data_IF_565823242245
#
_entry.id   IF_565823242245
#
_cell.length_a   1.000
_cell.length_b   1.000
_cell.length_c   1.000
_cell.angle_alpha   90.00
_cell.angle_beta   90.00
_cell.angle_gamma   90.00
#
_symmetry.space_group_name_H-M   'P 1'
#
loop_
_entity.id
_entity.type
_entity.pdbx_description
1 polymer ?
#
# COMPACT_ATOMS: atom_id res chain seq x y z
N UNK A 1 -3.06 -3.52 -26.21
CA UNK A 1 -2.35 -4.00 -25.20
C UNK A 1 -3.61 -3.38 -23.77
N UNK A 2 -3.75 -3.97 -23.04
CA UNK A 2 -5.08 -3.26 -22.49
C UNK A 2 -4.82 -3.61 -20.87
N UNK A 3 -4.18 -2.69 -20.06
CA UNK A 3 -4.02 -2.63 -18.88
C UNK A 3 -5.01 -2.61 -17.64
N UNK A 4 -5.34 -3.49 -16.73
CA UNK A 4 -6.04 -3.77 -15.90
C UNK A 4 -5.92 -3.34 -14.27
N UNK A 5 -6.61 -2.98 -14.08
CA UNK A 5 -6.56 -1.42 -12.55
C UNK A 5 -7.23 -2.48 -11.35
N UNK A 6 -6.40 -2.99 -10.06
CA UNK A 6 -7.08 -3.38 -9.16
C UNK A 6 -6.45 -2.39 -8.40
N UNK A 7 -7.80 -2.51 -7.36
CA UNK A 7 -7.16 -1.53 -5.96
C UNK A 7 -7.74 -1.84 -4.46
N UNK A 8 -7.00 -1.57 -3.64
CA UNK A 8 -8.01 -1.86 -2.32
C UNK A 8 -7.36 -0.74 -1.11
N UNK A 9 -8.48 -0.80 -0.40
CA UNK A 9 -8.11 0.84 0.89
C UNK A 9 -8.01 -0.17 2.29
N UNK A 10 -7.70 0.98 2.70
CA UNK A 10 -7.41 0.57 4.78
C UNK A 10 -7.41 1.73 5.06
N UNK A 11 -8.93 1.81 6.01
CA UNK A 11 -9.25 3.40 6.32
C UNK A 11 -8.49 2.93 8.08
N UNK A 12 -7.90 4.30 8.33
CA UNK A 12 -7.71 4.78 9.75
C UNK A 12 -8.52 4.74 10.98
N UNK A 13 -8.70 4.15 12.18
CA UNK A 13 -8.99 3.61 13.45
C UNK A 13 -9.46 5.28 13.31
N UNK A 14 -10.83 5.59 14.65
CA UNK A 14 -11.34 6.43 14.79
C UNK A 14 -10.80 7.13 16.01
N UNK A 15 -8.99 7.77 15.40
CA UNK A 15 -8.62 8.30 16.18
C UNK A 15 -7.22 9.10 15.15
N UNK A 16 -6.53 9.54 16.05
CA UNK A 16 -5.33 10.75 15.24
C UNK A 16 -4.24 10.31 15.68
N UNK A 17 -3.88 9.30 16.65
CA UNK A 17 -2.54 8.70 16.91
C UNK A 17 -1.18 8.70 16.01
N UNK A 18 -0.22 9.53 15.88
CA UNK A 18 1.07 9.66 15.36
C UNK A 18 1.64 8.05 15.15
N UNK A 19 1.93 7.97 13.85
CA UNK A 19 2.94 7.30 13.64
C UNK A 19 4.32 7.46 13.36
N UNK A 20 5.32 6.49 14.21
CA UNK A 20 6.21 6.47 14.15
C UNK A 20 6.61 5.81 12.70
N UNK A 21 8.22 5.97 12.12
CA UNK A 21 8.63 5.73 10.81
C UNK A 21 8.63 3.66 11.24
N UNK A 22 8.58 3.13 10.53
CA UNK A 22 7.92 1.94 10.12
C UNK A 22 7.02 1.35 11.07
N UNK A 23 6.43 2.10 11.64
CA UNK A 23 4.82 1.49 11.80
C UNK A 23 3.36 1.21 10.99
N UNK A 24 3.29 0.11 11.02
CA UNK A 24 1.90 -0.91 10.15
C UNK A 24 1.14 0.42 10.54
N UNK A 25 0.38 0.60 9.30
CA UNK A 25 -1.38 1.05 9.15
C UNK A 25 -2.02 0.11 9.20
N UNK A 26 -2.78 -0.22 9.94
CA UNK A 26 -4.08 -1.43 9.76
C UNK A 26 -5.28 -0.55 10.83
N UNK A 27 -6.38 -1.89 10.78
CA UNK A 27 -7.64 -1.34 11.43
C UNK A 27 -7.90 -2.06 11.94
N UNK A 28 -8.80 -2.26 13.09
CA UNK A 28 -9.66 -3.20 13.89
C UNK A 28 -8.78 -4.80 14.05
N UNK A 29 -9.37 -5.64 13.23
CA UNK A 29 -8.86 -6.97 13.16
C UNK A 29 -7.88 -6.62 12.21
N UNK A 30 -6.17 -6.80 12.52
CA UNK A 30 -5.44 -6.75 11.33
C UNK A 30 -5.72 -7.29 10.13
N UNK A 31 -5.61 -7.05 9.29
CA UNK A 31 -5.58 -7.63 7.90
C UNK A 31 -4.91 -6.99 6.41
N UNK A 32 -4.13 -8.14 6.08
CA UNK A 32 -3.69 -7.24 4.83
C UNK A 32 -4.49 -6.93 3.90
N UNK A 33 -4.00 -5.96 2.67
CA UNK A 33 -4.97 -5.37 1.85
C UNK A 33 -4.76 -6.92 0.72
N UNK A 34 -6.19 -7.03 0.07
CA UNK A 34 -5.84 -8.29 -1.15
C UNK A 34 -6.34 -7.78 -2.72
N UNK A 35 -5.81 -7.54 -3.31
CA UNK A 35 -5.53 -7.46 -4.82
C UNK A 35 -5.82 -8.01 -5.55
N UNK A 36 -6.95 -8.52 -5.92
CA UNK A 36 -7.91 -9.97 -6.36
C UNK A 36 -7.46 -10.09 -7.92
N UNK A 37 -7.49 -11.27 -8.78
CA UNK A 37 -6.95 -10.94 -10.33
C UNK A 37 -5.97 -10.41 -10.94
N UNK A 38 -5.13 -9.58 -10.40
CA UNK A 38 -3.59 -9.19 -10.70
C UNK A 38 -3.18 -10.33 -11.80
N UNK A 39 -3.50 -11.64 -11.90
CA UNK A 39 -3.09 -12.27 -13.03
C UNK A 39 -4.37 -13.02 -14.37
N UNK A 40 -4.10 -13.49 -15.00
CA UNK A 40 -4.88 -13.80 -16.11
C UNK A 40 -5.74 -15.34 -15.71
N UNK A 41 -4.68 -16.43 -15.50
CA UNK A 41 -4.72 -17.45 -15.06
C UNK A 41 -4.39 -17.52 -13.38
N UNK A 42 -4.49 -18.61 -12.64
CA UNK A 42 -3.55 -19.43 -11.65
C UNK A 42 -2.29 -19.74 -12.19
N UNK A 43 -1.47 -19.02 -10.78
CA UNK A 43 0.33 -18.97 -11.29
C UNK A 43 0.65 -18.19 -12.08
N UNK A 44 -0.51 -17.48 -12.68
CA UNK A 44 -0.05 -16.66 -13.87
C UNK A 44 1.14 -15.63 -13.05
N UNK A 45 1.88 -15.12 -13.86
CA UNK A 45 2.58 -14.16 -14.20
C UNK A 45 2.25 -12.62 -15.09
N UNK A 46 2.61 -11.47 -14.46
CA UNK A 46 2.29 -10.11 -14.73
C UNK A 46 3.08 -9.50 -14.42
N UNK A 47 3.02 -7.95 -14.62
CA UNK A 47 3.78 -6.67 -14.12
C UNK A 47 3.07 -6.01 -13.75
N UNK A 48 3.43 -5.23 -12.20
CA UNK A 48 3.05 -3.63 -12.04
C UNK A 48 3.43 -3.02 -12.68
N UNK A 49 2.95 -2.07 -13.81
CA UNK A 49 3.10 -0.82 -15.05
C UNK A 49 3.46 0.64 -14.03
N UNK A 50 2.53 0.95 -13.55
CA UNK A 50 2.09 1.48 -12.41
C UNK A 50 1.66 1.16 -11.02
N UNK A 51 1.51 2.24 -10.19
CA UNK A 51 0.90 1.94 -8.95
C UNK A 51 0.92 3.74 -8.56
N UNK A 52 -0.66 4.00 -8.01
CA UNK A 52 -0.99 4.68 -7.81
C UNK A 52 -1.45 5.07 -6.01
N UNK A 53 -1.63 5.62 -5.21
CA UNK A 53 -2.10 6.12 -3.54
C UNK A 53 -2.84 7.76 -3.67
N UNK A 54 -4.21 7.28 -3.46
CA UNK A 54 -4.97 8.40 -2.94
C UNK A 54 -4.76 8.44 -1.55
N UNK A 55 -4.96 9.36 -1.07
CA UNK A 55 -4.76 9.87 0.86
C UNK A 55 -6.40 10.62 0.37
N UNK A 56 -7.02 10.36 2.03
CA UNK A 56 -8.73 11.34 1.95
C UNK A 56 -7.72 12.42 2.88
N UNK A 57 -7.14 12.19 2.82
CA UNK A 57 -6.61 14.12 3.85
C UNK A 57 -5.36 14.40 2.94
N UNK A 58 -5.38 15.83 3.51
CA UNK A 58 -4.31 16.66 2.99
C UNK A 58 -3.49 17.17 4.07
N UNK A 59 -2.40 16.78 4.78
CA UNK A 59 -1.74 16.99 5.98
C UNK A 59 -1.13 17.64 5.64
N UNK A 60 -0.26 18.89 6.23
CA UNK A 60 0.91 19.69 6.32
C UNK A 60 2.06 18.85 6.22
N UNK A 61 2.35 17.57 7.20
CA UNK A 61 3.44 16.94 7.07
C UNK A 61 2.80 15.37 6.09
N UNK A 62 3.17 15.36 4.81
CA UNK A 62 2.78 14.52 4.01
C UNK A 62 3.26 13.02 4.66
N UNK A 63 2.22 12.00 4.17
CA UNK A 63 2.66 10.71 4.70
C UNK A 63 3.81 10.16 3.82
N UNK A 64 4.67 9.26 4.40
CA UNK A 64 5.65 8.22 3.40
C UNK A 64 5.28 6.92 3.47
N UNK A 65 4.80 6.05 2.63
CA UNK A 65 4.46 4.67 2.73
C UNK A 65 5.09 3.99 1.70
N UNK A 66 5.33 2.76 2.16
CA UNK A 66 5.69 1.62 1.74
C UNK A 66 4.55 0.85 1.70
N UNK A 67 4.44 0.00 0.41
CA UNK A 67 3.28 -1.13 0.22
C UNK A 67 4.37 -1.97 0.33
N UNK A 68 4.20 -3.18 0.67
CA UNK A 68 4.86 -4.38 0.86
C UNK A 68 4.06 -5.69 -0.02
N UNK A 69 4.29 -6.02 -1.09
CA UNK A 69 3.70 -6.80 -2.01
C UNK A 69 3.95 -8.24 -1.41
N UNK A 70 3.11 -9.53 -1.10
CA UNK A 70 3.07 -11.17 -0.76
C UNK A 70 3.19 -11.68 -1.41
N UNK A 71 3.25 -12.58 -1.93
CA UNK A 71 2.01 -13.98 -2.57
C UNK A 71 1.47 -14.51 -1.57
N UNK A 72 1.68 -15.12 0.08
CA UNK A 72 0.32 -15.13 0.88
C UNK A 72 0.16 -13.90 2.11
N UNK A 73 -1.06 -13.75 2.32
CA UNK A 73 -1.30 -12.57 3.45
C UNK A 73 -0.31 -13.10 4.54
N UNK A 74 0.32 -12.09 5.19
CA UNK A 74 1.16 -11.92 5.93
C UNK A 74 0.23 -12.07 7.13
N UNK A 75 0.89 -12.29 8.68
CA UNK A 75 0.05 -12.17 10.07
C UNK A 75 0.39 -10.24 10.32
N UNK A 76 -0.35 -9.55 10.33
CA UNK A 76 -0.42 -8.14 10.32
C UNK A 76 -0.30 -7.89 11.58
N UNK A 77 0.76 -6.88 11.81
CA UNK A 77 1.16 -6.18 13.09
C UNK A 77 -0.03 -5.41 13.46
N UNK A 78 -0.34 -4.67 14.74
CA UNK A 78 -1.36 -4.08 14.82
C UNK A 78 -1.15 -2.70 14.42
N UNK A 79 -2.22 -1.66 14.07
CA UNK A 79 -1.92 -0.59 14.22
C UNK A 79 -1.40 0.38 15.08
N UNK A 80 -0.14 0.71 14.37
CA UNK A 80 0.56 1.67 14.98
C UNK A 80 1.67 0.95 15.74
N UNK A 81 1.67 -0.50 15.53
CA UNK A 81 2.82 -1.36 16.07
C UNK A 81 4.18 -1.00 14.62
N UNK A 82 5.20 -1.41 15.24
CA UNK A 82 6.34 -1.26 14.09
C UNK A 82 6.21 -2.58 13.24
N UNK A 83 6.51 -2.22 12.16
CA UNK A 83 6.51 -3.61 11.42
C UNK A 83 7.45 -4.58 11.44
N UNK A 84 7.35 -5.79 11.89
CA UNK A 84 7.97 -6.71 11.99
C UNK A 84 7.88 -8.47 11.33
N UNK A 85 7.89 -7.95 9.76
CA UNK A 85 8.01 -9.25 8.92
C UNK A 85 9.11 -10.53 9.63
N UNK A 86 8.83 -11.58 9.34
CA UNK A 86 9.74 -12.96 9.87
C UNK A 86 9.89 -13.17 8.12
N UNK A 87 11.34 -13.89 8.80
CA UNK A 87 11.81 -14.22 7.79
C UNK A 87 11.11 -15.61 6.12
N UNK A 88 9.92 -16.01 7.19
CA UNK A 88 9.34 -16.94 6.34
C UNK A 88 8.09 -15.68 5.66
N UNK A 89 8.11 -14.84 5.79
CA UNK A 89 6.83 -14.02 5.30
C UNK A 89 7.82 -13.45 4.19
N UNK A 90 9.00 -12.80 4.58
CA UNK A 90 10.11 -12.14 3.63
C UNK A 90 10.06 -12.99 2.31
N UNK A 91 10.07 -14.21 2.84
CA UNK A 91 10.48 -14.96 1.61
C UNK A 91 9.55 -15.52 0.24
N UNK A 92 8.33 -14.80 0.87
CA UNK A 92 7.11 -14.48 -0.14
C UNK A 92 7.05 -13.72 -0.56
N UNK A 93 7.85 -12.40 -0.31
CA UNK A 93 8.09 -10.86 -1.12
C UNK A 93 8.03 -10.77 -2.82
N UNK A 94 6.80 -9.93 -2.95
CA UNK A 94 7.19 -9.90 -4.78
C UNK A 94 7.82 -8.55 -4.68
N UNK A 95 7.56 -7.43 -4.08
CA UNK A 95 8.16 -6.53 -3.90
C UNK A 95 7.71 -5.32 -2.92
N UNK A 96 7.99 -3.55 -3.57
CA UNK A 96 8.16 -2.89 -2.42
C UNK A 96 7.77 -1.63 -3.13
N UNK A 97 6.61 -0.75 -3.27
CA UNK A 97 6.47 0.55 -3.94
C UNK A 97 6.26 1.39 -2.73
N UNK A 98 7.56 2.77 -2.89
CA UNK A 98 6.82 3.69 -1.91
C UNK A 98 6.36 4.63 -2.77
N UNK A 99 5.82 5.19 -1.88
CA UNK A 99 5.13 6.80 -2.24
C UNK A 99 5.58 8.02 -1.40
N UNK A 100 6.49 7.89 -1.82
CA UNK A 100 6.82 9.51 -0.94
C UNK A 100 7.13 11.23 -1.27
N UNK A 101 5.96 11.34 -2.19
CA UNK A 101 5.87 12.43 -2.56
C UNK A 101 4.28 13.09 -3.41
N UNK A 102 3.75 13.39 -1.99
CA UNK A 102 2.32 13.58 -2.33
C UNK A 102 2.01 15.08 -2.81
N UNK A 103 0.73 15.11 -4.03
CA UNK A 103 0.54 16.03 -4.62
C UNK A 103 -0.99 16.63 -4.12
N UNK A 104 -1.08 17.60 -3.78
CA UNK A 104 -2.13 18.29 -3.24
C UNK A 104 -3.69 18.08 -3.91
N UNK A 105 -4.89 17.68 -4.15
CA UNK A 105 -5.71 18.30 -5.13
C UNK A 105 -6.61 19.71 -5.00
N UNK A 106 -6.41 19.81 -3.88
CA UNK A 106 -6.16 21.42 -3.26
C UNK A 106 -5.20 21.98 -2.03
N UNK A 107 -4.64 22.55 -2.53
CA UNK A 107 -3.57 23.14 -1.46
C UNK A 107 -4.42 24.18 -0.26
N UNK A 108 -5.62 24.56 -0.58
CA UNK A 108 -6.41 25.36 0.66
C UNK A 108 -6.91 25.13 1.18
N UNK A 109 -7.50 23.42 1.29
CA UNK A 109 -8.17 22.52 1.41
C UNK A 109 -7.99 22.18 3.06
N UNK A 110 -6.54 22.47 3.60
CA UNK A 110 -6.00 21.86 4.64
C UNK A 110 -6.16 20.30 4.95
N UNK A 111 -6.09 19.90 5.87
CA UNK A 111 -6.18 18.28 6.98
C UNK A 111 -7.36 17.62 6.06
N UNK A 112 -9.03 18.51 5.35
CA UNK A 112 -9.50 18.37 5.09
C UNK A 112 -9.62 18.00 3.64
N UNK A 113 -8.78 18.45 2.63
CA UNK A 113 -8.71 17.86 1.06
C UNK A 113 -7.86 16.34 0.98
N UNK A 114 -7.26 15.92 -0.06
CA UNK A 114 -6.85 14.82 -0.41
C UNK A 114 -5.83 15.28 -1.15
N UNK A 115 -4.58 14.06 -1.01
CA UNK A 115 -3.85 13.74 -1.84
C UNK A 115 -3.36 12.64 -2.74
N UNK A 116 -2.70 12.61 -4.05
CA UNK A 116 -2.15 11.76 -4.86
C UNK A 116 -0.95 11.28 -4.66
N UNK A 117 -0.36 9.97 -4.77
CA UNK A 117 1.16 9.69 -4.50
C UNK A 117 1.26 8.97 -5.92
N UNK A 118 2.39 8.85 -6.71
CA UNK A 118 2.43 8.19 -7.77
C UNK A 118 4.04 7.42 -7.10
N UNK A 119 3.50 5.97 -7.53
CA UNK A 119 4.66 4.81 -6.49
C UNK A 119 5.54 3.99 -7.48
N UNK A 120 6.98 4.36 -7.03
CA UNK A 120 8.40 3.90 -7.44
C UNK A 120 8.14 2.27 -7.28
N UNK A 121 9.13 1.76 -7.54
CA UNK A 121 9.85 0.51 -6.95
C UNK A 121 10.78 1.04 -6.30
N UNK A 122 10.66 0.18 -5.12
CA UNK A 122 12.10 0.60 -4.33
C UNK A 122 13.73 -0.25 -4.63
N UNK A 123 13.52 -1.41 -5.53
CA UNK A 123 14.46 -1.92 -6.24
C UNK A 123 15.18 -0.81 -7.38
N UNK A 124 14.24 0.13 -7.39
CA UNK A 124 14.61 0.77 -9.05
C UNK A 124 14.44 0.54 -10.23
N UNK A 125 13.76 -0.61 -10.47
CA UNK A 125 12.98 -1.49 -11.86
C UNK A 125 11.80 -0.33 -11.98
N UNK A 126 11.42 -0.05 -13.15
CA UNK A 126 10.55 0.65 -13.63
C UNK A 126 9.45 -0.59 -14.00
N UNK A 127 9.48 -1.40 -13.90
CA UNK A 127 8.07 -2.26 -13.85
C UNK A 127 8.75 -3.62 -12.39
N UNK A 128 7.25 -3.68 -11.59
CA UNK A 128 7.78 -4.84 -10.78
C UNK A 128 6.92 -6.05 -11.44
N UNK A 129 8.07 -7.65 -11.60
CA UNK A 129 7.37 -8.21 -12.29
C UNK A 129 6.49 -8.93 -11.18
N UNK A 130 5.63 -9.70 -11.23
CA UNK A 130 4.62 -10.54 -10.41
C UNK A 130 4.50 -11.49 -10.66
N UNK A 131 4.78 -12.87 -10.17
CA UNK A 131 4.26 -13.40 -10.12
C UNK A 131 2.78 -14.25 -8.58
N UNK A 132 2.06 -15.24 -9.58
CA UNK A 132 1.10 -15.36 -8.17
C UNK A 132 1.43 -16.56 -8.06
N UNK A 133 1.15 -17.09 -6.16
CA UNK A 133 1.10 -18.42 -5.54
C UNK A 133 0.25 -19.49 -6.49
N UNK A 134 0.64 -20.57 -6.90
CA UNK A 134 -0.15 -21.89 -7.21
C UNK A 134 -1.51 -21.37 -6.34
N UNK A 135 -3.19 -21.69 -7.61
CA UNK A 135 -4.05 -22.10 -7.32
C UNK A 135 -4.44 -20.45 -7.02
N UNK A 136 -3.86 -19.08 -7.03
CA UNK A 136 -3.85 -17.52 -6.71
C UNK A 136 -4.41 -16.72 -7.91
N UNK A 137 -4.08 -15.55 -7.98
CA UNK A 137 -4.77 -14.91 -9.08
C UNK A 137 -4.25 -13.44 -7.68
N UNK A 138 -3.90 -13.70 -6.65
CA UNK A 138 -4.42 -12.42 -6.00
C UNK A 138 -2.59 -11.98 -5.21
N UNK A 139 -3.14 -10.55 -4.49
CA UNK A 139 -1.75 -10.14 -4.28
C UNK A 139 -1.82 -9.91 -2.58
N UNK A 140 -1.34 -9.52 -1.62
CA UNK A 140 -1.41 -9.39 -0.77
C UNK A 140 -0.35 -7.68 -0.23
N UNK A 141 -1.14 -6.67 0.18
CA UNK A 141 -0.64 -5.61 0.10
C UNK A 141 -0.12 -5.16 2.03
N UNK A 142 0.58 -5.09 2.88
CA UNK A 142 1.21 -4.01 4.16
C UNK A 142 1.25 -3.14 3.69
N UNK A 143 0.46 -2.09 4.69
CA UNK A 143 0.85 -0.40 4.51
C UNK A 143 2.03 -0.14 5.72
N UNK A 144 3.16 0.75 5.32
CA UNK A 144 4.19 0.85 6.23
C UNK A 144 4.75 2.31 5.34
N UNK A 145 4.09 3.37 6.86
CA UNK A 145 4.57 4.62 7.62
C UNK A 145 6.14 5.02 7.19
N UNK A 146 6.61 5.71 6.99
CA UNK A 146 7.89 5.95 6.53
C UNK A 146 8.81 7.24 7.16
N UNK A 147 7.85 7.46 7.64
CA UNK A 147 8.22 9.37 8.34
C UNK A 147 7.25 9.09 9.52
N UNK A 148 7.15 10.22 10.65
CA UNK A 148 6.79 10.59 11.76
C UNK A 148 5.53 11.22 11.24
N UNK A 149 4.34 10.78 10.83
CA UNK A 149 2.47 11.09 10.53
C UNK A 149 1.56 11.02 11.42
N UNK A 150 0.83 12.45 11.63
CA UNK A 150 -0.58 12.24 11.87
C UNK A 150 -1.37 12.31 11.32
N UNK A 151 -2.18 11.02 11.35
CA UNK A 151 -3.42 10.95 10.38
C UNK A 151 -4.65 11.91 11.06
N UNK A 152 -5.63 12.00 10.19
CA UNK A 152 -6.77 12.09 10.40
C UNK A 152 -7.54 11.02 11.04
N UNK A 153 -8.55 11.31 11.87
CA UNK A 153 -9.86 10.40 11.94
C UNK A 153 -9.99 9.46 10.80
N UNK A 154 -10.32 8.30 10.58
CA UNK A 154 -11.05 7.57 9.64
C UNK A 154 -10.34 7.98 7.95
N UNK A 155 -8.67 8.67 8.29
CA UNK A 155 -8.41 8.69 7.28
C UNK A 155 -8.44 7.35 6.29
N UNK A 156 -8.80 7.36 4.50
CA UNK A 156 -8.76 6.25 4.04
C UNK A 156 -7.02 6.09 3.08
N UNK A 157 -6.64 5.54 3.00
CA UNK A 157 -5.62 5.15 1.87
C UNK A 157 -6.01 4.11 1.18
N UNK A 158 -6.21 4.67 -0.42
CA UNK A 158 -6.72 3.72 -1.47
C UNK A 158 -4.84 3.24 -2.28
N UNK A 159 -5.10 2.25 -2.57
CA UNK A 159 -4.06 1.51 -3.43
C UNK A 159 -4.66 1.41 -4.63
N UNK A 160 -3.95 1.51 -5.73
CA UNK A 160 -4.43 1.14 -7.09
C UNK A 160 -3.20 0.86 -7.99
N UNK A 161 -3.00 -0.94 -8.32
CA UNK A 161 -2.21 -1.48 -9.24
C UNK A 161 -2.41 -1.79 -10.35
N UNK A 162 -1.58 -0.59 -11.53
CA UNK A 162 -2.32 -1.29 -12.75
C UNK A 162 -1.50 -2.75 -13.44
N UNK A 163 -1.97 -3.23 -14.29
CA UNK A 163 -1.15 -4.58 -14.47
C UNK A 163 -1.10 -4.86 -15.89
N UNK A 164 -0.68 -5.68 -16.62
CA UNK A 164 -0.10 -6.02 -18.02
C UNK A 164 -0.49 -7.05 -18.45
#
# INVERSE_FOLDING_TARGET
MSFKKVSASVTRPNDTTQYAANDVWANGTPAALSFANVVRANDGSNKIVQATLVDSANQSTKGQFDLWLFHTAPALDADNAAFTPTDAELANLVGIIRFDTGIDGDATSGAGGNAVYFGKAVNGFQEVPIRTKVASRTLYGVVVVKNAYTPVAQEVLTFTLWVD
#
